data_IF_565632186703
#
_entry.id   IF_565632186703
#
_cell.length_a   1.000
_cell.length_b   1.000
_cell.length_c   1.000
_cell.angle_alpha   90.00
_cell.angle_beta   90.00
_cell.angle_gamma   90.00
#
_symmetry.space_group_name_H-M   'P 1'
#
loop_
_entity.id
_entity.type
_entity.pdbx_description
1 polymer ?
#
# COMPACT_ATOMS: atom_id res chain seq x y z
N UNK A 1 60.25 37.08 -55.24
CA UNK A 1 59.75 37.34 -53.71
C UNK A 1 59.66 35.73 -52.92
N UNK A 2 60.63 36.32 -52.17
CA UNK A 2 61.07 34.77 -51.41
C UNK A 2 60.21 33.66 -50.57
N UNK A 3 61.04 32.82 -50.79
CA UNK A 3 61.79 31.24 -50.03
C UNK A 3 61.28 31.26 -48.49
N UNK A 4 61.26 30.17 -48.73
CA UNK A 4 61.24 29.21 -47.10
C UNK A 4 62.07 29.30 -45.99
N UNK A 5 61.19 29.28 -44.95
CA UNK A 5 62.10 29.24 -43.74
C UNK A 5 61.32 28.51 -42.27
N UNK A 6 62.09 27.73 -42.05
CA UNK A 6 61.53 27.11 -40.73
C UNK A 6 61.61 27.83 -39.65
N UNK A 7 60.46 27.68 -38.21
CA UNK A 7 60.73 27.15 -36.75
C UNK A 7 59.84 26.39 -36.05
N UNK A 8 60.66 25.12 -35.91
CA UNK A 8 60.86 24.20 -35.01
C UNK A 8 60.21 24.51 -33.73
N UNK A 9 59.52 23.73 -33.27
CA UNK A 9 59.60 22.72 -32.12
C UNK A 9 58.74 21.73 -31.37
N UNK A 10 58.45 20.53 -31.63
CA UNK A 10 58.42 19.38 -30.40
C UNK A 10 59.07 19.95 -29.38
N UNK A 11 57.96 19.79 -27.95
CA UNK A 11 58.36 19.02 -27.10
C UNK A 11 56.84 18.56 -26.06
N UNK A 12 57.49 17.65 -25.13
CA UNK A 12 56.63 16.51 -24.81
C UNK A 12 55.13 16.23 -24.03
N UNK A 13 54.06 15.69 -24.04
CA UNK A 13 52.73 15.40 -23.58
C UNK A 13 53.00 15.25 -21.91
N UNK A 14 54.04 14.48 -21.06
CA UNK A 14 55.02 13.95 -19.99
C UNK A 14 54.46 14.55 -18.96
N UNK A 15 54.28 15.97 -19.06
CA UNK A 15 54.29 16.62 -17.45
C UNK A 15 52.69 17.19 -16.82
N UNK A 16 51.75 16.45 -17.74
CA UNK A 16 50.45 16.62 -18.00
C UNK A 16 50.10 15.62 -17.09
N UNK A 17 50.28 14.58 -17.19
CA UNK A 17 49.27 13.21 -16.72
C UNK A 17 49.75 12.95 -15.38
N UNK A 18 50.93 13.19 -14.35
CA UNK A 18 50.98 13.11 -13.39
C UNK A 18 50.39 14.24 -12.14
N UNK A 19 49.61 15.30 -12.52
CA UNK A 19 49.33 16.30 -11.80
C UNK A 19 47.40 16.36 -11.58
N UNK A 20 47.16 15.00 -12.96
CA UNK A 20 45.83 14.88 -12.59
C UNK A 20 45.49 13.73 -12.24
N UNK A 21 46.06 12.36 -11.66
CA UNK A 21 45.87 11.23 -11.12
C UNK A 21 46.19 12.13 -9.26
N UNK A 22 47.06 12.74 -9.12
CA UNK A 22 47.43 13.39 -7.65
C UNK A 22 45.94 14.28 -6.72
N UNK A 23 45.21 14.93 -7.96
CA UNK A 23 44.44 15.48 -7.15
C UNK A 23 42.69 14.82 -7.06
N UNK A 24 43.07 14.43 -8.31
CA UNK A 24 41.51 12.93 -7.98
C UNK A 24 41.73 12.15 -7.08
N UNK A 25 43.43 11.86 -6.73
CA UNK A 25 43.29 10.83 -5.25
C UNK A 25 43.21 11.83 -4.24
N UNK A 26 43.48 12.76 -3.85
CA UNK A 26 43.17 13.42 -2.21
C UNK A 26 41.61 13.72 -2.41
N UNK A 27 41.09 14.38 -3.53
CA UNK A 27 39.83 14.66 -3.63
C UNK A 27 38.71 13.47 -2.86
N UNK A 28 39.33 12.15 -3.81
CA UNK A 28 38.30 11.04 -3.09
C UNK A 28 38.96 10.85 -1.70
N UNK A 29 40.05 10.64 -1.00
CA UNK A 29 40.13 10.79 0.34
C UNK A 29 39.85 11.48 0.88
N UNK A 30 39.67 12.62 0.90
CA UNK A 30 38.73 13.92 1.33
C UNK A 30 37.53 13.79 1.74
N UNK A 31 36.65 13.18 1.06
CA UNK A 31 35.49 12.52 0.32
C UNK A 31 35.10 11.37 1.30
N UNK A 32 35.88 10.54 1.18
CA UNK A 32 36.10 9.15 2.22
C UNK A 32 36.16 9.97 3.82
N UNK A 33 37.49 10.95 3.69
CA UNK A 33 37.24 11.02 5.35
C UNK A 33 36.18 11.52 5.75
N UNK A 34 35.46 12.25 5.08
CA UNK A 34 34.07 13.05 5.42
C UNK A 34 32.88 12.01 5.21
N UNK A 35 32.92 11.00 4.66
CA UNK A 35 32.17 9.89 4.49
C UNK A 35 32.41 9.07 5.99
N UNK A 36 33.26 8.99 6.40
CA UNK A 36 33.99 7.93 8.02
C UNK A 36 33.31 9.19 9.05
N UNK A 37 33.60 10.56 8.79
CA UNK A 37 33.01 11.76 10.06
C UNK A 37 31.62 11.56 9.87
N UNK A 38 30.87 11.36 8.91
CA UNK A 38 29.68 11.79 9.07
C UNK A 38 29.01 10.27 9.62
N UNK A 39 29.49 9.09 9.18
CA UNK A 39 29.12 7.68 9.37
C UNK A 39 29.23 7.55 11.42
N UNK A 40 30.69 7.94 11.29
CA UNK A 40 30.93 8.26 12.85
C UNK A 40 30.14 8.98 13.82
N UNK A 41 29.75 10.04 13.17
CA UNK A 41 28.97 10.89 14.08
C UNK A 41 27.67 10.76 14.51
N UNK A 42 27.19 9.59 13.30
CA UNK A 42 26.18 9.16 13.07
C UNK A 42 25.56 7.91 14.25
N UNK A 43 26.80 7.07 15.21
CA UNK A 43 27.08 6.12 15.83
C UNK A 43 27.06 6.88 17.23
N UNK A 44 27.36 7.77 17.12
CA UNK A 44 27.42 8.81 18.92
C UNK A 44 26.74 9.28 18.96
N UNK A 45 25.79 9.54 18.56
CA UNK A 45 24.36 10.26 18.92
C UNK A 45 23.11 9.27 18.76
N UNK A 46 23.65 7.73 18.53
CA UNK A 46 22.75 7.15 19.04
C UNK A 46 22.16 6.74 20.81
N UNK A 47 22.17 7.54 21.52
CA UNK A 47 21.69 7.12 22.97
C UNK A 47 20.40 6.92 22.83
N UNK A 48 20.16 6.16 23.26
CA UNK A 48 18.67 5.24 23.47
C UNK A 48 17.43 6.66 23.99
N UNK A 49 16.72 7.06 23.00
CA UNK A 49 15.79 8.04 24.18
C UNK A 49 14.46 7.23 23.57
N UNK A 50 13.83 6.41 24.18
CA UNK A 50 12.53 5.80 24.46
C UNK A 50 11.11 7.02 24.69
N UNK A 51 11.07 7.59 23.54
CA UNK A 51 10.18 8.64 23.35
C UNK A 51 10.02 9.66 22.06
N UNK A 52 9.84 8.62 21.07
CA UNK A 52 9.33 9.58 19.86
C UNK A 52 9.06 8.59 18.38
N UNK A 53 8.35 7.46 18.59
CA UNK A 53 7.92 6.71 17.41
C UNK A 53 6.65 7.43 16.80
N UNK A 54 6.31 8.34 15.97
CA UNK A 54 5.16 8.91 15.55
C UNK A 54 4.04 7.79 15.07
N UNK A 55 4.66 6.84 14.64
CA UNK A 55 3.13 5.21 15.16
C UNK A 55 2.91 4.93 16.32
N UNK A 56 3.76 5.10 17.21
CA UNK A 56 3.21 4.38 19.02
C UNK A 56 1.55 5.28 19.03
N UNK A 57 1.11 6.19 18.61
CA UNK A 57 0.02 6.53 18.74
C UNK A 57 -1.14 6.34 18.35
N UNK A 58 -1.21 5.67 17.69
CA UNK A 58 -2.00 4.51 16.66
C UNK A 58 -2.91 3.97 17.91
N UNK A 59 -3.22 3.93 18.50
CA UNK A 59 -3.83 2.75 19.39
C UNK A 59 -4.10 1.30 19.02
N UNK A 60 -3.12 0.64 19.38
CA UNK A 60 -3.00 -0.96 19.71
C UNK A 60 -4.60 -1.20 20.62
N UNK A 61 -5.73 -1.00 20.03
CA UNK A 61 -6.86 -1.37 19.91
C UNK A 61 -7.01 -2.63 19.38
N UNK A 62 -6.51 -3.79 20.33
CA UNK A 62 -6.87 -4.85 20.41
C UNK A 62 -8.23 -5.19 20.16
N UNK A 63 -8.58 -5.40 19.08
CA UNK A 63 -10.01 -5.78 19.09
C UNK A 63 -10.02 -7.63 19.03
N UNK A 64 -10.52 -7.43 21.21
CA UNK A 64 -11.02 -8.52 21.19
C UNK A 64 -11.88 -9.19 20.41
N UNK A 65 -11.64 -10.17 19.77
CA UNK A 65 -12.77 -10.92 18.74
C UNK A 65 -13.66 -11.18 18.82
N UNK A 66 -14.38 -10.37 20.07
CA UNK A 66 -15.77 -10.31 20.53
C UNK A 66 -16.62 -9.56 19.96
N UNK A 67 -15.98 -9.63 18.34
CA UNK A 67 -16.97 -8.98 17.63
C UNK A 67 -18.09 -10.39 16.97
N UNK A 68 -19.30 -9.76 17.83
CA UNK A 68 -20.25 -10.42 17.71
C UNK A 68 -20.61 -10.28 16.34
N UNK A 69 -20.19 -11.15 15.53
CA UNK A 69 -21.07 -11.43 13.65
C UNK A 69 -22.24 -11.07 14.00
N UNK A 70 -22.88 -11.51 14.77
CA UNK A 70 -24.77 -10.90 15.05
C UNK A 70 -25.07 -9.61 15.51
N UNK A 71 -24.36 -9.08 15.95
CA UNK A 71 -24.49 -8.08 17.24
C UNK A 71 -25.30 -6.61 15.84
N UNK A 72 -24.59 -6.30 15.38
CA UNK A 72 -25.11 -4.95 14.26
C UNK A 72 -25.96 -5.35 13.22
N UNK A 73 -26.66 -4.72 13.27
CA UNK A 73 -27.97 -4.69 12.06
C UNK A 73 -27.77 -4.50 10.72
N UNK A 74 -26.75 -5.19 10.06
CA UNK A 74 -26.93 -5.75 8.71
C UNK A 74 -26.14 -7.46 8.07
N UNK A 75 -27.67 -7.92 9.03
CA UNK A 75 -27.51 -9.79 9.26
C UNK A 75 -27.07 -10.11 7.37
N UNK A 76 -25.29 -10.08 7.31
CA UNK A 76 -24.73 -11.04 6.19
C UNK A 76 -25.93 -11.37 5.31
N UNK A 77 -27.06 -10.96 4.53
CA UNK A 77 -27.72 -11.55 3.76
C UNK A 77 -27.34 -12.89 2.57
N UNK A 78 -26.84 -14.16 2.96
CA UNK A 78 -26.33 -14.98 2.25
C UNK A 78 -27.69 -15.34 0.65
N UNK A 79 -28.67 -14.93 1.13
CA UNK A 79 -30.15 -14.54 0.25
C UNK A 79 -30.10 -13.71 -0.82
N UNK A 80 -29.33 -12.59 -0.17
CA UNK A 80 -29.14 -11.19 -1.53
C UNK A 80 -28.26 -11.73 -2.80
N UNK A 81 -27.40 -12.63 -2.15
CA UNK A 81 -26.44 -13.43 -3.36
C UNK A 81 -27.03 -14.66 -4.13
N UNK A 82 -28.30 -14.99 -3.80
CA UNK A 82 -28.95 -16.55 -3.78
C UNK A 82 -29.80 -15.96 -4.39
N UNK A 83 -29.86 -14.72 -5.95
CA UNK A 83 -31.19 -14.74 -6.77
C UNK A 83 -31.09 -16.09 -7.58
N UNK A 84 -30.87 -17.22 -7.28
CA UNK A 84 -31.30 -17.79 -8.05
C UNK A 84 -32.20 -18.22 -9.44
N UNK A 85 -32.93 -16.96 -9.55
CA UNK A 85 -33.47 -17.07 -10.75
C UNK A 85 -32.77 -16.64 -12.24
N UNK A 86 -31.31 -16.45 -11.97
CA UNK A 86 -30.62 -16.67 -13.55
C UNK A 86 -29.45 -17.84 -13.19
N UNK A 87 -29.59 -18.48 -12.22
CA UNK A 87 -28.69 -19.55 -12.30
C UNK A 87 -27.52 -19.66 -12.32
N UNK A 88 -26.82 -18.88 -11.85
CA UNK A 88 -25.11 -18.65 -11.60
C UNK A 88 -24.75 -17.65 -11.16
N UNK A 89 -23.42 -18.03 -10.32
CA UNK A 89 -22.44 -16.88 -9.13
C UNK A 89 -21.88 -16.13 -10.12
N UNK A 90 -22.72 -14.66 -9.81
CA UNK A 90 -22.70 -13.36 -10.92
C UNK A 90 -20.70 -13.35 -10.84
N UNK A 91 -20.71 -13.53 -11.51
CA UNK A 91 -18.91 -13.71 -12.18
C UNK A 91 -18.69 -11.88 -12.35
N UNK A 92 -17.70 -11.27 -11.74
CA UNK A 92 -16.83 -10.39 -11.96
C UNK A 92 -15.90 -10.50 -13.37
N UNK A 93 -16.18 -10.58 -14.35
CA UNK A 93 -14.85 -10.45 -15.70
C UNK A 93 -13.83 -9.80 -15.23
N UNK A 94 -12.78 -9.92 -16.01
CA UNK A 94 -11.81 -8.55 -16.43
C UNK A 94 -12.02 -7.54 -16.87
N UNK A 95 -11.49 -6.70 -16.14
CA UNK A 95 -12.21 -5.09 -16.24
C UNK A 95 -13.79 -5.17 -16.16
N UNK A 96 -14.02 -5.19 -15.03
CA UNK A 96 -15.17 -5.10 -14.79
C UNK A 96 -15.48 -5.22 -13.49
N UNK A 97 -16.34 -4.77 -12.88
CA UNK A 97 -16.70 -4.22 -11.64
C UNK A 97 -18.15 -4.75 -11.08
N UNK A 98 -18.51 -5.37 -9.77
CA UNK A 98 -19.64 -5.31 -9.20
C UNK A 98 -19.79 -4.38 -8.04
N UNK A 99 -20.97 -4.07 -7.41
CA UNK A 99 -22.23 -3.69 -8.92
C UNK A 99 -21.95 -3.18 -10.03
N UNK A 100 -22.76 -3.33 -11.18
CA UNK A 100 -22.40 -2.52 -11.97
C UNK A 100 -22.26 -0.73 -12.27
N UNK A 101 -21.92 -0.59 -11.22
CA UNK A 101 -22.18 1.36 -10.63
C UNK A 101 -20.72 1.29 -10.73
N UNK A 102 -20.24 2.76 -10.66
CA UNK A 102 -19.23 3.59 -10.46
C UNK A 102 -18.98 3.78 -8.87
N UNK A 103 -17.28 3.02 -8.44
CA UNK A 103 -17.17 2.92 -7.30
C UNK A 103 -17.12 3.96 -5.70
N UNK A 104 -17.42 5.32 -6.59
CA UNK A 104 -17.75 6.36 -5.90
C UNK A 104 -19.47 6.57 -5.41
N UNK A 105 -20.30 5.80 -6.33
CA UNK A 105 -21.65 6.28 -5.91
C UNK A 105 -22.08 4.80 -5.04
N UNK A 106 -21.12 3.86 -4.92
CA UNK A 106 -21.21 2.71 -4.12
C UNK A 106 -20.60 2.96 -2.53
N UNK A 107 -19.38 2.70 -2.95
CA UNK A 107 -18.26 3.11 -1.63
C UNK A 107 -18.54 4.29 -1.08
N UNK A 108 -18.80 5.42 -2.05
CA UNK A 108 -18.71 7.10 -1.79
C UNK A 108 -17.65 7.38 -2.04
N UNK A 109 -17.05 9.03 -2.42
CA UNK A 109 -16.24 9.34 -2.22
C UNK A 109 -15.76 9.31 -1.32
N UNK A 110 -13.74 9.56 -1.37
CA UNK A 110 -13.07 9.85 -0.45
C UNK A 110 -13.24 11.28 0.29
N UNK A 111 -13.50 11.71 1.24
CA UNK A 111 -13.44 12.82 2.07
C UNK A 111 -11.97 13.23 3.01
N UNK A 112 -11.03 14.17 2.38
CA UNK A 112 -10.17 14.51 3.04
C UNK A 112 -9.77 15.09 4.79
N UNK A 113 -11.43 16.08 4.26
CA UNK A 113 -11.54 17.20 5.29
C UNK A 113 -12.39 16.58 7.19
N UNK A 114 -12.75 15.06 6.26
CA UNK A 114 -13.38 13.70 7.20
C UNK A 114 -12.52 13.01 8.06
N UNK A 115 -11.48 12.81 7.32
CA UNK A 115 -10.69 11.62 7.67
C UNK A 115 -9.87 11.53 8.59
N UNK A 116 -9.57 10.79 9.29
CA UNK A 116 -8.36 11.06 10.32
C UNK A 116 -7.92 10.02 10.65
N UNK A 117 -6.56 9.97 10.00
CA UNK A 117 -5.88 8.37 10.52
C UNK A 117 -6.06 7.34 11.42
N UNK A 118 -5.98 8.57 12.88
CA UNK A 118 -6.00 7.96 14.71
C UNK A 118 -7.13 7.87 14.81
N UNK A 119 -8.39 8.21 14.31
CA UNK A 119 -9.94 7.64 14.46
C UNK A 119 -9.67 6.68 13.16
N UNK A 120 -9.66 7.01 12.09
CA UNK A 120 -10.69 5.89 11.50
C UNK A 120 -9.67 4.67 10.85
N UNK A 121 -8.54 4.29 10.94
CA UNK A 121 -7.36 3.65 10.52
C UNK A 121 -7.65 2.15 11.35
N UNK A 122 -7.12 1.22 11.73
CA UNK A 122 -6.93 0.53 12.74
C UNK A 122 -6.08 -0.58 11.93
N UNK A 123 -4.99 -1.05 12.97
CA UNK A 123 -4.05 -1.90 12.59
C UNK A 123 -4.44 -3.41 12.25
N UNK A 124 -4.22 -4.07 11.51
CA UNK A 124 -5.16 -5.41 11.16
C UNK A 124 -3.89 -6.23 11.54
N UNK A 125 -3.77 -6.95 12.12
CA UNK A 125 -2.79 -8.68 11.67
C UNK A 125 -3.23 -9.83 11.72
N UNK A 126 -2.86 -10.72 10.67
CA UNK A 126 -3.43 -12.13 10.84
C UNK A 126 -1.91 -12.50 10.01
N UNK A 127 -1.80 -13.94 10.74
CA UNK A 127 -0.38 -14.64 10.43
C UNK A 127 -0.90 -15.80 9.01
N UNK A 128 -2.23 -15.56 9.26
CA UNK A 128 -2.60 -16.49 7.50
C UNK A 128 -3.06 -15.14 6.42
N UNK A 129 -2.57 -14.44 6.54
CA UNK A 129 -2.65 -13.52 5.19
C UNK A 129 -1.08 -13.29 4.67
N UNK A 130 -0.93 -13.14 3.82
CA UNK A 130 0.31 -12.61 3.16
C UNK A 130 0.39 -11.21 2.89
N UNK A 131 1.24 -9.89 3.67
CA UNK A 131 1.21 -8.81 3.89
C UNK A 131 2.26 -8.48 2.42
N UNK A 132 2.05 -7.37 1.83
CA UNK A 132 3.13 -6.78 0.79
C UNK A 132 4.50 -6.06 1.35
N UNK A 133 3.89 -5.16 2.57
CA UNK A 133 4.58 -3.94 3.11
C UNK A 133 5.24 -5.17 4.16
N UNK A 134 5.39 -6.03 4.49
CA UNK A 134 6.46 -7.19 5.14
C UNK A 134 7.66 -7.24 4.44
N UNK A 135 7.42 -7.23 3.05
CA UNK A 135 8.64 -7.56 2.18
C UNK A 135 9.21 -6.54 1.20
N UNK A 136 8.75 -5.41 1.82
CA UNK A 136 9.43 -4.01 1.33
C UNK A 136 10.54 -3.33 2.14
N UNK A 137 11.15 -2.55 1.38
CA UNK A 137 12.30 -2.10 1.78
C UNK A 137 12.17 -0.56 2.54
N UNK A 138 12.99 -0.21 3.58
CA UNK A 138 13.00 0.79 4.40
C UNK A 138 12.79 2.25 3.79
N UNK A 139 12.54 2.20 2.26
CA UNK A 139 11.82 3.32 1.65
C UNK A 139 10.40 3.55 0.94
N UNK A 140 9.48 2.52 1.38
CA UNK A 140 8.20 2.66 0.71
C UNK A 140 7.35 2.73 2.85
N UNK A 141 6.40 3.76 2.32
CA UNK A 141 5.77 3.93 3.12
C UNK A 141 4.33 3.05 3.30
N UNK A 142 4.18 2.09 2.47
CA UNK A 142 2.87 1.42 2.10
C UNK A 142 3.11 1.02 3.54
N UNK A 143 1.82 0.41 4.35
CA UNK A 143 1.38 -0.12 5.32
C UNK A 143 0.14 -0.75 5.19
N UNK A 144 0.03 -2.27 3.97
CA UNK A 144 -1.10 -2.83 4.76
C UNK A 144 -1.97 -3.46 5.35
N UNK A 145 -1.55 -3.36 6.79
CA UNK A 145 -1.92 -3.56 7.65
C UNK A 145 -3.01 -2.15 8.36
N UNK A 146 -2.47 -0.84 7.84
CA UNK A 146 -3.18 0.03 8.50
C UNK A 146 -4.92 -0.33 7.30
N UNK A 147 -5.80 -0.33 7.60
CA UNK A 147 -7.38 0.03 6.67
C UNK A 147 -8.21 0.48 7.98
N UNK A 148 -8.93 1.03 6.56
CA UNK A 148 -9.99 1.96 7.62
C UNK A 148 -11.11 0.36 8.44
N UNK A 149 -11.28 0.79 9.63
CA UNK A 149 -11.84 0.16 10.46
C UNK A 149 -13.34 -0.87 9.85
N UNK A 150 -14.21 -0.30 8.85
CA UNK A 150 -15.00 -0.97 7.87
C UNK A 150 -14.79 -2.02 7.34
N UNK A 151 -13.40 -1.95 6.98
CA UNK A 151 -12.78 -3.03 6.22
C UNK A 151 -13.15 -4.01 6.66
N UNK A 152 -12.65 -4.58 7.92
CA UNK A 152 -12.43 -5.06 8.80
C UNK A 152 -13.26 -6.73 8.81
N UNK A 153 -14.64 -6.32 9.10
CA UNK A 153 -15.44 -7.26 8.47
C UNK A 153 -15.90 -8.13 7.29
N UNK A 154 -15.37 -7.34 6.04
CA UNK A 154 -14.94 -7.61 5.23
C UNK A 154 -13.85 -8.95 4.59
N UNK A 155 -12.99 -8.17 5.04
CA UNK A 155 -11.66 -8.81 5.04
C UNK A 155 -11.33 -10.30 5.61
N UNK A 156 -12.16 -10.00 6.82
CA UNK A 156 -11.76 -11.53 8.07
C UNK A 156 -13.37 -12.49 7.33
N UNK A 157 -14.09 -12.18 6.69
CA UNK A 157 -15.21 -13.33 6.14
C UNK A 157 -14.18 -13.28 5.06
N UNK A 158 -14.02 -12.49 3.53
CA UNK A 158 -12.95 -13.33 2.80
C UNK A 158 -11.59 -14.00 3.03
N UNK A 159 -10.78 -14.03 4.08
CA UNK A 159 -9.66 -14.41 4.62
C UNK A 159 -10.11 -16.11 4.35
N UNK A 160 -11.03 -16.17 5.82
CA UNK A 160 -12.27 -17.47 5.85
C UNK A 160 -12.34 -17.96 4.95
N UNK A 161 -13.36 -17.01 4.22
CA UNK A 161 -13.68 -18.13 2.81
C UNK A 161 -12.85 -18.50 1.47
N UNK A 162 -11.20 -17.72 1.87
CA UNK A 162 -10.56 -18.14 0.74
C UNK A 162 -9.58 -19.27 1.61
N UNK A 163 -8.95 -19.26 2.75
CA UNK A 163 -8.64 -20.53 3.60
C UNK A 163 -9.65 -21.90 3.31
N UNK A 164 -10.78 -21.25 3.38
CA UNK A 164 -11.86 -22.89 3.28
C UNK A 164 -11.80 -23.25 1.79
N UNK A 165 -11.09 -22.65 0.70
CA UNK A 165 -11.08 -23.04 -0.21
C UNK A 165 -9.27 -23.41 -0.67
N UNK A 166 -8.31 -23.48 0.39
CA UNK A 166 -7.28 -23.91 0.85
C UNK A 166 -6.07 -23.10 -0.05
N UNK A 167 -6.50 -22.11 -0.15
CA UNK A 167 -5.50 -21.10 -0.95
C UNK A 167 -5.10 -19.54 0.23
N UNK A 168 -4.46 -18.72 -0.22
CA UNK A 168 -3.43 -17.90 0.48
C UNK A 168 -4.55 -16.21 -0.01
N UNK A 169 -4.89 -15.93 1.18
CA UNK A 169 -4.96 -14.70 0.83
C UNK A 169 -3.48 -13.57 0.43
N UNK A 170 -3.46 -12.54 -0.09
CA UNK A 170 -2.59 -11.77 -0.31
C UNK A 170 -3.27 -10.25 -0.47
N UNK A 171 -2.70 -9.45 0.24
CA UNK A 171 -2.99 -7.91 0.42
C UNK A 171 -1.62 -7.13 -0.39
N UNK A 172 -1.80 -6.66 -1.75
CA UNK A 172 -1.25 -6.08 -2.35
C UNK A 172 -0.94 -4.49 -2.18
N UNK A 173 -1.82 -3.69 -1.78
CA UNK A 173 -1.79 -2.32 -1.15
C UNK A 173 -3.13 -2.32 -0.54
N UNK A 174 -3.28 -1.75 0.68
CA UNK A 174 -4.06 -0.64 1.64
C UNK A 174 -4.26 1.07 1.54
N UNK A 175 -2.96 0.76 2.21
CA UNK A 175 -3.12 2.51 2.72
C UNK A 175 -1.67 2.96 2.69
N UNK A 176 -1.40 3.93 2.10
CA UNK A 176 -0.57 4.79 2.54
C UNK A 176 0.04 6.13 3.06
N UNK A 177 0.66 7.26 3.45
CA UNK A 177 0.42 8.44 3.54
C UNK A 177 0.98 9.25 2.80
N UNK A 178 2.21 8.70 1.63
CA UNK A 178 2.88 9.49 0.34
C UNK A 178 1.47 9.48 -0.63
N UNK A 179 0.38 9.02 -1.03
CA UNK A 179 -0.55 9.35 -1.59
C UNK A 179 -0.15 9.52 -3.24
N UNK A 180 0.35 7.94 -3.72
CA UNK A 180 0.50 8.10 -4.71
C UNK A 180 -0.27 7.72 -6.01
N UNK A 181 -1.72 6.97 -5.14
CA UNK A 181 -3.30 7.41 -5.86
C UNK A 181 -3.61 7.90 -6.32
N UNK A 182 -4.37 8.38 -7.50
CA UNK A 182 -5.15 9.65 -7.55
C UNK A 182 -6.01 10.45 -6.44
N UNK A 183 -6.11 11.40 -6.54
CA UNK A 183 -6.41 12.37 -5.34
C UNK A 183 -7.79 11.73 -5.07
N UNK A 184 -8.86 11.48 -5.85
CA UNK A 184 -10.35 10.47 -5.60
C UNK A 184 -10.15 9.14 -5.21
N UNK A 185 -9.12 8.27 -5.08
CA UNK A 185 -8.93 7.09 -4.29
C UNK A 185 -8.84 6.52 -3.09
N UNK A 186 -10.01 5.46 -2.85
CA UNK A 186 -10.26 4.94 -1.46
C UNK A 186 -8.95 4.51 -0.91
N UNK A 187 -8.20 4.02 -1.31
CA UNK A 187 -6.84 3.48 -0.73
C UNK A 187 -6.35 4.72 -0.04
N UNK A 188 -6.51 6.45 -0.25
CA UNK A 188 -6.35 7.41 0.14
C UNK A 188 -7.18 7.44 2.04
N UNK A 189 -7.75 6.92 1.90
CA UNK A 189 -8.33 6.62 3.56
C UNK A 189 -8.34 5.09 4.17
N UNK A 190 -7.72 4.43 3.44
CA UNK A 190 -7.69 2.77 3.90
C UNK A 190 -8.74 1.94 3.96
N UNK A 191 -10.22 2.69 2.65
CA UNK A 191 -11.13 2.07 1.91
C UNK A 191 -11.53 1.25 1.29
N UNK A 192 -9.96 0.99 0.62
CA UNK A 192 -10.25 -0.38 -1.08
C UNK A 192 -8.59 -0.67 0.21
N UNK A 193 -8.53 -1.78 -0.81
CA UNK A 193 -7.67 -3.12 -1.01
C UNK A 193 -7.40 -3.28 -2.36
N UNK A 194 -6.57 -3.77 -2.92
CA UNK A 194 -5.77 -4.44 -4.29
C UNK A 194 -5.24 -6.24 -3.41
N UNK A 195 -6.49 -7.13 -3.95
CA UNK A 195 -6.21 -8.32 -3.62
C UNK A 195 -5.54 -9.09 -4.88
N UNK A 196 -4.88 -10.02 -4.33
CA UNK A 196 -4.69 -11.66 -4.83
C UNK A 196 -4.50 -12.59 -3.93
N UNK A 197 -4.26 -13.66 -4.58
CA UNK A 197 -4.34 -15.15 -3.79
C UNK A 197 -3.39 -16.02 -4.37
N UNK A 198 -2.58 -16.82 -3.42
CA UNK A 198 -1.81 -17.82 -3.99
C UNK A 198 -3.07 -18.89 -4.04
N UNK A 199 -2.95 -20.15 -5.18
CA UNK A 199 -3.59 -21.22 -4.98
C UNK A 199 -5.58 -21.13 -5.51
N UNK A 200 -5.51 -19.56 -6.04
CA UNK A 200 -6.99 -19.40 -6.35
C UNK A 200 -6.80 -17.94 -7.73
N UNK A 201 -7.59 -18.29 -8.47
CA UNK A 201 -7.74 -17.38 -9.63
C UNK A 201 -8.33 -16.41 -9.10
N UNK A 202 -8.22 -15.24 -10.01
CA UNK A 202 -8.88 -14.04 -9.66
C UNK A 202 -9.87 -13.64 -9.98
N UNK A 203 -10.66 -14.45 -10.80
CA UNK A 203 -12.08 -14.15 -10.91
C UNK A 203 -12.86 -15.20 -9.81
N UNK A 204 -12.11 -16.10 -9.10
CA UNK A 204 -12.65 -16.46 -8.06
C UNK A 204 -12.66 -15.55 -6.84
N UNK A 205 -11.69 -15.39 -6.34
CA UNK A 205 -11.44 -14.25 -5.35
C UNK A 205 -12.59 -13.38 -5.60
N UNK A 206 -12.59 -12.41 -6.90
CA UNK A 206 -13.20 -11.46 -6.93
C UNK A 206 -15.04 -12.06 -6.61
N UNK A 207 -15.24 -13.19 -6.82
CA UNK A 207 -16.54 -13.78 -6.22
C UNK A 207 -16.61 -13.67 -4.67
N UNK A 208 -15.72 -14.36 -4.47
CA UNK A 208 -15.13 -14.10 -2.53
C UNK A 208 -15.22 -13.17 -2.36
N UNK A 209 -14.69 -12.38 -2.40
CA UNK A 209 -14.51 -10.41 -2.26
C UNK A 209 -16.40 -9.80 -2.27
N UNK A 210 -16.93 -10.43 -3.39
CA UNK A 210 -18.30 -9.95 -3.34
C UNK A 210 -19.21 -10.49 -2.25
N UNK A 211 -19.13 -11.75 -1.80
CA UNK A 211 -19.20 -12.77 -1.06
C UNK A 211 -19.00 -12.59 0.44
N UNK A 212 -18.41 -11.68 0.62
CA UNK A 212 -17.54 -11.34 1.69
C UNK A 212 -18.07 -10.09 2.18
N UNK A 213 -18.98 -9.73 1.02
CA UNK A 213 -19.26 -7.72 1.78
C UNK A 213 -18.71 -6.74 1.30
N UNK A 214 -17.84 -7.00 0.37
CA UNK A 214 -17.02 -5.70 0.23
C UNK A 214 -18.75 -4.82 -0.72
N UNK A 215 -18.41 -3.78 -1.11
CA UNK A 215 -19.79 -2.75 -1.15
C UNK A 215 -19.23 -2.39 -2.51
N UNK A 216 -17.90 -2.60 -3.16
CA UNK A 216 -17.78 -2.90 -4.56
C UNK A 216 -16.44 -3.60 -4.56
N UNK A 217 -16.29 -4.43 -6.03
CA UNK A 217 -15.17 -4.88 -6.15
C UNK A 217 -14.86 -5.39 -7.84
N UNK A 218 -13.79 -4.72 -8.49
CA UNK A 218 -13.31 -4.35 -9.57
C UNK A 218 -12.59 -5.62 -9.74
N UNK A 219 -12.71 -5.96 -10.97
CA UNK A 219 -11.18 -6.91 -11.34
C UNK A 219 -10.64 -6.25 -12.28
N UNK A 220 -9.24 -5.37 -11.38
CA UNK A 220 -8.36 -4.02 -12.26
C UNK A 220 -7.62 -5.15 -12.84
N UNK A 221 -7.36 -4.48 -14.17
CA UNK A 221 -5.96 -5.33 -15.18
C UNK A 221 -5.21 -3.63 -15.77
N UNK A 222 -4.49 -2.96 -14.76
CA UNK A 222 -4.35 -1.57 -14.90
C UNK A 222 -2.90 -2.15 -15.78
N UNK A 223 -2.54 -0.96 -17.43
CA UNK A 223 -1.43 -0.83 -18.32
C UNK A 223 -0.21 -0.68 -17.26
N UNK A 224 0.67 -1.90 -17.32
CA UNK A 224 1.54 -1.90 -16.90
C UNK A 224 1.90 -1.90 -14.94
N UNK A 225 1.32 -2.76 -14.65
CA UNK A 225 1.09 -3.53 -13.16
C UNK A 225 0.27 -4.67 -13.39
N UNK A 226 0.68 -5.54 -12.61
CA UNK A 226 0.07 -7.12 -12.12
C UNK A 226 -1.35 -6.88 -12.35
N UNK A 227 -2.14 -8.02 -12.37
CA UNK A 227 -3.72 -7.58 -12.62
C UNK A 227 -4.45 -8.15 -11.35
N UNK A 228 -5.14 -7.27 -10.13
CA UNK A 228 -5.72 -7.92 -9.21
C UNK A 228 -6.87 -7.82 -8.85
N UNK A 229 -7.54 -8.02 -7.78
CA UNK A 229 -9.10 -7.68 -7.44
C UNK A 229 -8.82 -6.13 -6.65
N UNK A 230 -9.22 -5.34 -7.03
CA UNK A 230 -9.23 -4.25 -6.12
C UNK A 230 -10.89 -4.10 -5.31
N UNK A 231 -11.45 -3.84 -4.04
CA UNK A 231 -12.36 -3.67 -3.53
C UNK A 231 -12.78 -2.83 -2.07
N UNK A 232 -13.36 -1.99 -2.11
CA UNK A 232 -13.95 -1.20 -1.86
C UNK A 232 -15.07 -1.23 -0.69
N UNK A 233 -15.15 -0.40 0.71
CA UNK A 233 -16.50 0.01 1.44
C UNK A 233 -16.97 0.81 1.25
N UNK A 234 -18.37 0.97 1.92
CA UNK A 234 -18.71 2.94 1.98
C UNK A 234 -18.63 2.64 3.53
N UNK A 235 -17.89 4.42 3.79
CA UNK A 235 -17.99 4.76 4.99
C UNK A 235 -19.04 4.32 6.00
N UNK A 236 -19.11 3.68 6.78
CA UNK A 236 -20.53 3.52 7.93
C UNK A 236 -20.39 4.39 8.59
N UNK A 237 -21.58 5.81 8.72
CA UNK A 237 -21.81 6.26 9.57
C UNK A 237 -21.86 5.69 11.01
N UNK A 238 -20.84 5.59 12.32
CA UNK A 238 -21.07 5.57 13.23
C UNK A 238 -22.40 5.85 13.94
N UNK A 239 -23.31 5.39 13.68
CA UNK A 239 -24.76 6.13 14.43
C UNK A 239 -24.56 6.14 16.29
N UNK A 240 -23.64 6.99 16.86
CA UNK A 240 -22.77 6.73 17.98
C UNK A 240 -22.15 8.22 18.54
N UNK A 241 -22.03 9.00 17.46
CA UNK A 241 -21.71 10.24 18.14
C UNK A 241 -23.02 11.21 18.36
N UNK A 242 -23.25 11.58 20.04
CA UNK A 242 -23.89 12.37 20.05
C UNK A 242 -23.71 13.74 19.55
N UNK A 243 -24.20 14.25 18.37
CA UNK A 243 -24.21 15.89 18.14
C UNK A 243 -24.44 16.63 19.55
N UNK A 244 -23.71 17.24 20.20
CA UNK A 244 -23.70 18.15 21.18
C UNK A 244 -24.74 19.42 20.70
N UNK A 245 -26.07 19.52 21.68
CA UNK A 245 -27.08 21.05 21.30
C UNK A 245 -25.86 21.90 21.16
#
# INVERSE_FOLDING_TARGET
MYQFRDFYLRKPWWHYRRWQATIGAAVLLIFLLLCVKLVGRRSDDMADDPESDPHSAVAQQTYDLDWDATADHDAFDPMRYNDQSNGGTRKVAPRTHFPPRKELVVSGANDPELFRVEEDLVEYHDTTIWWESDHDGDWDTENDHLVHRDILPALIRLNALVLQEGATLKIQDAYREEGIHAPASLHREGRALDLTADGMSLARLAQLAVQAGFDWVYYESPKGGGAHIHASVARKTHMGQPVNP
#
